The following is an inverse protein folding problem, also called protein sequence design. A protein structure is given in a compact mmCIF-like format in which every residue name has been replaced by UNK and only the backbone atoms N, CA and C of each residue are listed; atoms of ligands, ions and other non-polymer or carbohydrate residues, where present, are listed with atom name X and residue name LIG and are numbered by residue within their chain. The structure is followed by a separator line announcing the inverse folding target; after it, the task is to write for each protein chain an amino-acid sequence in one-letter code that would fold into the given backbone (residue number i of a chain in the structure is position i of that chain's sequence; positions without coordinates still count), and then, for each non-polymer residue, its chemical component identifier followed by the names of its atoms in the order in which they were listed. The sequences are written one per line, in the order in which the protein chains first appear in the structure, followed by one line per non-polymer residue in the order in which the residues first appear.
data_IF_563903428398
#
_entry.id   IF_563903428398
#
_cell.length_a   1.000
_cell.length_b   1.000
_cell.length_c   1.000
_cell.angle_alpha   90.00
_cell.angle_beta   90.00
_cell.angle_gamma   90.00
#
_symmetry.space_group_name_H-M   'P 1'
#
loop_
_entity.id
_entity.type
_entity.pdbx_description
1 polymer ?
#
# COMPACT_ATOMS: atom_id res chain seq x y z
N UNK A 1 -2.40 3.31 30.15
CA UNK A 1 -2.53 4.33 29.85
C UNK A 1 -2.40 4.38 28.21
N UNK A 2 -3.54 5.52 28.08
CA UNK A 2 -4.25 5.10 26.77
C UNK A 2 -4.21 4.09 25.70
N UNK A 3 -5.09 2.79 25.87
CA UNK A 3 -5.17 2.37 24.68
C UNK A 3 -6.41 2.89 24.02
N UNK A 4 -5.67 3.83 22.95
CA UNK A 4 -6.76 4.40 21.55
C UNK A 4 -7.68 3.21 20.98
N UNK A 5 -8.79 3.71 21.62
CA UNK A 5 -9.75 2.52 21.20
C UNK A 5 -10.55 3.08 19.84
N UNK A 6 -11.21 2.13 18.88
CA UNK A 6 -11.41 2.34 17.23
C UNK A 6 -11.91 4.13 17.28
N UNK A 7 -12.97 4.26 18.26
CA UNK A 7 -13.71 5.70 17.95
C UNK A 7 -12.69 6.73 18.65
N UNK A 8 -11.39 6.94 19.04
CA UNK A 8 -10.90 8.10 19.46
C UNK A 8 -9.99 8.23 18.23
N UNK A 9 -9.57 7.25 17.90
CA UNK A 9 -8.77 6.81 15.90
C UNK A 9 -9.84 7.51 15.21
N UNK A 10 -10.81 7.35 15.06
CA UNK A 10 -11.97 7.51 14.13
C UNK A 10 -12.23 8.98 13.71
N UNK A 11 -11.96 9.69 15.19
CA UNK A 11 -12.35 10.99 15.87
C UNK A 11 -11.73 11.52 15.01
N UNK A 12 -10.14 11.45 15.25
CA UNK A 12 -8.93 12.11 14.87
C UNK A 12 -9.02 12.05 13.42
N UNK A 13 -9.07 10.82 12.75
CA UNK A 13 -9.16 10.68 11.28
C UNK A 13 -10.02 11.97 10.68
N UNK A 14 -11.24 11.72 11.08
CA UNK A 14 -12.34 13.17 10.92
C UNK A 14 -12.18 14.07 10.98
N UNK A 15 -10.97 14.63 12.31
CA UNK A 15 -10.36 16.14 12.10
C UNK A 15 -9.28 16.21 11.40
N UNK A 16 -8.53 15.14 10.98
CA UNK A 16 -7.61 15.10 9.83
C UNK A 16 -8.25 15.07 8.31
N UNK A 17 -9.64 14.52 7.95
CA UNK A 17 -9.92 14.75 6.86
C UNK A 17 -10.89 15.75 6.27
N UNK A 18 -11.37 17.05 8.03
CA UNK A 18 -11.62 17.40 7.63
C UNK A 18 -10.25 19.09 7.64
N UNK A 19 -9.64 18.50 8.27
CA UNK A 19 -7.84 20.26 7.66
C UNK A 19 -7.75 19.61 6.34
N UNK A 20 -7.10 18.52 5.62
CA UNK A 20 -6.49 18.01 4.76
C UNK A 20 -7.42 17.46 3.47
N UNK A 21 -8.33 17.69 4.23
CA UNK A 21 -9.59 16.76 2.66
C UNK A 21 -9.75 15.90 2.45
N UNK A 22 -10.66 14.71 2.28
CA UNK A 22 -11.35 13.38 1.74
C UNK A 22 -10.09 13.09 0.96
N UNK A 23 -10.01 13.26 -0.06
CA UNK A 23 -8.85 12.93 -1.14
C UNK A 23 -7.40 13.19 -0.83
N UNK A 24 -7.02 13.33 0.26
CA UNK A 24 -5.59 14.03 0.37
C UNK A 24 -4.41 12.78 0.86
N UNK A 25 -5.52 11.94 1.86
CA UNK A 25 -4.86 10.72 2.55
C UNK A 25 -4.64 9.79 1.77
N UNK A 26 -5.67 9.08 0.44
CA UNK A 26 -5.83 8.00 -0.03
C UNK A 26 -5.18 8.45 -1.38
N UNK A 27 -4.33 9.94 -1.89
CA UNK A 27 -3.70 10.92 -2.67
C UNK A 27 -2.02 10.32 -2.59
N UNK A 28 -1.79 10.42 -0.55
CA UNK A 28 -0.99 10.43 0.00
C UNK A 28 -0.07 8.55 0.55
N UNK A 29 -1.93 7.85 0.10
CA UNK A 29 -1.44 6.44 0.66
C UNK A 29 -0.92 5.83 -0.88
N UNK A 30 -1.79 6.10 -2.01
CA UNK A 30 -0.99 5.56 -3.07
C UNK A 30 0.43 6.00 -3.81
N UNK A 31 0.81 6.69 -3.36
CA UNK A 31 2.29 6.99 -3.60
C UNK A 31 3.21 6.42 -3.07
N UNK A 32 2.82 6.31 -1.21
CA UNK A 32 3.72 5.45 -0.68
C UNK A 32 3.46 4.30 -0.52
N UNK A 33 2.13 3.82 -1.26
CA UNK A 33 2.30 2.20 -1.53
C UNK A 33 2.67 1.60 -2.57
N UNK A 34 3.22 2.42 -3.75
CA UNK A 34 3.91 2.17 -4.84
C UNK A 34 5.12 2.16 -4.41
N UNK A 35 5.52 3.22 -3.99
CA UNK A 35 7.28 3.43 -3.37
C UNK A 35 7.78 2.06 -2.07
N UNK A 36 6.87 1.72 -1.29
CA UNK A 36 6.79 0.84 -0.41
C UNK A 36 6.76 -0.41 -1.30
N UNK A 37 5.75 -0.75 -2.63
CA UNK A 37 5.78 -1.93 -3.07
C UNK A 37 6.92 -2.02 -4.23
N UNK A 38 7.50 -1.18 -4.22
CA UNK A 38 8.72 -0.99 -5.48
C UNK A 38 10.12 -1.73 -4.33
N UNK A 39 10.20 -1.18 -3.30
CA UNK A 39 11.06 -1.21 -1.91
C UNK A 39 11.26 -2.66 -2.07
N UNK A 40 9.82 -3.07 -1.47
CA UNK A 40 9.40 -4.39 -1.09
C UNK A 40 9.64 -5.54 -2.18
N UNK A 41 9.89 -5.29 -3.42
CA UNK A 41 10.19 -6.30 -4.68
C UNK A 41 11.76 -5.93 -4.51
N UNK A 42 12.06 -4.84 -4.75
CA UNK A 42 13.37 -4.55 -4.71
C UNK A 42 14.72 -5.68 -2.99
N UNK A 43 14.01 -5.33 -2.44
CA UNK A 43 14.32 -6.14 -1.32
C UNK A 43 14.11 -7.84 -1.29
N UNK A 44 13.26 -8.01 -2.62
CA UNK A 44 13.11 -9.78 -2.65
C UNK A 44 14.19 -10.19 -3.40
N UNK A 45 13.98 -9.52 -4.71
CA UNK A 45 15.60 -9.68 -5.49
C UNK A 45 16.74 -9.53 -4.71
N UNK A 46 17.20 -8.48 -3.81
CA UNK A 46 18.51 -8.57 -3.31
C UNK A 46 18.44 -9.23 -2.01
N UNK A 47 17.50 -10.38 -1.64
CA UNK A 47 17.78 -11.27 -1.03
C UNK A 47 17.37 -12.75 -1.60
N UNK A 48 17.33 -12.92 -2.67
CA UNK A 48 16.81 -13.93 -3.41
C UNK A 48 18.41 -13.87 -4.99
N UNK A 49 19.58 -14.26 -4.37
CA UNK A 49 20.43 -14.96 -5.48
C UNK A 49 20.22 -16.16 -5.12
N UNK A 50 19.17 -16.94 -5.08
CA UNK A 50 18.68 -18.16 -5.67
C UNK A 50 17.49 -18.07 -6.33
N UNK A 51 17.46 -18.41 -7.51
CA UNK A 51 16.37 -18.72 -8.55
C UNK A 51 15.58 -19.57 -7.94
N UNK A 52 14.29 -19.06 -8.12
CA UNK A 52 12.84 -19.67 -8.08
C UNK A 52 11.52 -18.82 -8.53
N UNK A 53 10.90 -19.10 -9.36
CA UNK A 53 10.34 -18.29 -10.56
C UNK A 53 8.42 -18.50 -9.47
N UNK A 54 7.63 -17.26 -9.22
CA UNK A 54 6.67 -17.41 -8.91
C UNK A 54 6.03 -15.99 -9.38
N UNK A 55 5.13 -16.31 -10.53
CA UNK A 55 3.69 -15.87 -10.29
C UNK A 55 3.23 -14.63 -11.43
N UNK A 56 2.63 -14.86 -12.25
CA UNK A 56 1.22 -14.69 -13.08
C UNK A 56 0.99 -13.53 -13.54
N UNK A 57 1.56 -12.95 -15.16
CA UNK A 57 0.66 -12.67 -16.18
C UNK A 57 0.42 -13.82 -16.48
N UNK A 58 -1.36 -14.08 -16.19
CA UNK A 58 -2.06 -14.39 -17.17
C UNK A 58 -3.16 -14.02 -17.28
N UNK A 59 -3.59 -13.16 -18.14
CA UNK A 59 -4.76 -12.84 -18.65
C UNK A 59 -4.68 -12.64 -20.22
N UNK A 60 -4.78 -13.31 -21.18
CA UNK A 60 -5.28 -13.57 -22.30
C UNK A 60 -5.12 -12.12 -23.17
N UNK A 61 -4.37 -12.19 -24.35
CA UNK A 61 -4.18 -11.66 -25.06
C UNK A 61 -3.77 -12.62 -26.12
N UNK A 62 -4.43 -13.58 -26.62
CA UNK A 62 -4.40 -14.60 -27.45
C UNK A 62 -5.66 -15.40 -27.76
N UNK A 63 -6.36 -14.95 -28.16
CA UNK A 63 -7.49 -15.72 -29.15
C UNK A 63 -8.15 -14.46 -30.12
N UNK A 64 -7.25 -14.44 -31.51
CA UNK A 64 -7.77 -14.87 -32.71
C UNK A 64 -8.93 -14.85 -33.35
#
# INVERSE_FOLDING_TARGET
MFGLRLPELLLILLAVLLLFGGNKLPQLGKGLGESVRSFRRALREAKSDEPEPAAKEETTVRAK
#
